data_IF_309365446482
#
_entry.id   IF_309365446482
#
_cell.length_a   1.000
_cell.length_b   1.000
_cell.length_c   1.000
_cell.angle_alpha   90.00
_cell.angle_beta   90.00
_cell.angle_gamma   90.00
#
_symmetry.space_group_name_H-M   'P 1'
#
loop_
_entity.id
_entity.type
_entity.pdbx_description
1 polymer ?
#
# COMPACT_ATOMS: atom_id res chain seq x y z
N UNK A 1 17.53 38.10 -14.21
CA UNK A 1 17.77 37.12 -12.57
C UNK A 1 16.00 36.62 -12.19
N UNK A 2 15.20 37.53 -12.47
CA UNK A 2 13.90 37.49 -11.82
C UNK A 2 13.10 36.35 -12.72
N UNK A 3 13.48 36.19 -14.45
CA UNK A 3 13.04 34.85 -14.62
C UNK A 3 13.56 33.52 -14.25
N UNK A 4 14.62 33.44 -14.05
CA UNK A 4 15.26 32.21 -13.55
C UNK A 4 14.95 32.04 -12.53
N UNK A 5 14.35 33.12 -11.51
CA UNK A 5 13.76 32.80 -9.81
C UNK A 5 12.17 32.40 -10.07
N UNK A 6 12.04 32.94 -11.29
CA UNK A 6 10.33 32.10 -11.27
C UNK A 6 10.24 30.71 -12.02
N UNK A 7 11.46 30.30 -12.68
CA UNK A 7 11.54 28.66 -13.10
C UNK A 7 11.81 28.06 -11.99
N UNK A 8 12.51 28.34 -10.80
CA UNK A 8 12.85 27.73 -9.96
C UNK A 8 11.50 27.19 -9.02
N UNK A 9 10.60 28.56 -8.99
CA UNK A 9 9.31 28.35 -7.85
C UNK A 9 8.37 27.56 -8.56
N UNK A 10 8.22 27.32 -10.06
CA UNK A 10 7.35 26.78 -10.69
C UNK A 10 7.66 25.33 -10.90
N UNK A 11 9.00 25.22 -10.93
CA UNK A 11 9.79 23.36 -10.17
C UNK A 11 9.23 23.39 -8.98
N UNK A 12 9.11 23.54 -7.87
CA UNK A 12 8.52 23.24 -6.66
C UNK A 12 7.00 23.03 -6.33
N UNK A 13 6.46 23.36 -7.81
CA UNK A 13 4.93 22.98 -7.48
C UNK A 13 4.42 21.64 -8.09
N UNK A 14 5.90 21.38 -8.32
CA UNK A 14 5.22 19.84 -9.28
C UNK A 14 4.64 18.36 -7.88
N UNK A 15 3.66 18.64 -8.22
CA UNK A 15 2.88 17.38 -6.81
C UNK A 15 3.78 16.14 -7.01
N UNK A 16 4.76 15.71 -5.77
CA UNK A 16 5.38 14.37 -5.47
C UNK A 16 3.95 13.96 -4.98
N UNK A 17 3.49 12.79 -6.30
CA UNK A 17 3.16 11.88 -5.90
C UNK A 17 4.25 11.03 -4.99
N UNK A 18 4.19 10.65 -3.46
CA UNK A 18 4.83 9.62 -3.03
C UNK A 18 3.98 8.03 -3.54
N UNK A 19 5.09 7.23 -4.19
CA UNK A 19 4.75 6.14 -4.03
C UNK A 19 4.06 5.23 -2.79
N UNK A 20 3.05 4.43 -3.24
CA UNK A 20 2.73 4.14 -1.83
C UNK A 20 2.62 2.34 -1.94
N UNK A 21 3.22 1.93 -0.75
CA UNK A 21 3.30 0.17 -0.60
C UNK A 21 2.06 -0.25 0.08
N UNK A 22 1.15 -1.07 -0.05
CA UNK A 22 0.23 -2.01 0.82
C UNK A 22 0.69 -3.09 1.39
N UNK A 23 1.01 -3.44 2.32
CA UNK A 23 0.89 -4.63 2.68
C UNK A 23 -0.82 -5.27 3.25
N UNK A 24 -1.23 -6.18 2.63
CA UNK A 24 -2.33 -7.32 2.50
C UNK A 24 -1.77 -7.86 3.50
N UNK A 25 -2.72 -8.44 4.22
CA UNK A 25 -2.77 -9.32 5.53
C UNK A 25 -4.02 -9.41 5.98
N UNK A 26 -3.84 -10.85 6.55
CA UNK A 26 -5.14 -10.86 7.17
C UNK A 26 -5.43 -10.99 8.62
N UNK A 27 -7.03 -11.17 9.12
CA UNK A 27 -6.92 -10.54 10.68
C UNK A 27 -5.90 -11.90 11.60
N UNK A 28 -5.60 -12.77 11.55
CA UNK A 28 -4.63 -13.47 12.01
C UNK A 28 -3.56 -12.47 12.52
N UNK A 29 -3.50 -12.91 14.08
CA UNK A 29 -3.05 -11.59 15.00
C UNK A 29 -1.25 -11.57 15.12
N UNK A 30 -1.03 -12.86 14.49
CA UNK A 30 0.83 -12.99 14.38
C UNK A 30 1.35 -11.63 12.86
N UNK A 31 0.76 -12.64 12.26
CA UNK A 31 0.90 -12.02 10.44
C UNK A 31 0.39 -10.36 10.93
N UNK A 32 -0.54 -10.22 11.11
CA UNK A 32 -1.39 -8.49 11.21
C UNK A 32 -0.26 -7.85 12.22
N UNK A 33 0.40 -7.87 13.45
CA UNK A 33 1.52 -7.91 14.02
C UNK A 33 2.70 -7.49 13.46
N UNK A 34 2.96 -8.69 12.33
CA UNK A 34 4.36 -8.23 12.09
C UNK A 34 3.70 -7.67 10.78
N UNK A 35 3.20 -7.33 10.18
CA UNK A 35 2.37 -6.51 9.03
C UNK A 35 2.92 -4.95 9.72
N UNK A 36 1.93 -4.97 10.68
CA UNK A 36 2.35 -3.12 11.43
C UNK A 36 3.44 -2.58 11.69
N UNK A 37 4.30 -3.80 12.20
CA UNK A 37 6.28 -3.50 12.66
C UNK A 37 6.39 -3.18 11.34
N UNK A 38 6.59 -3.92 10.21
CA UNK A 38 7.24 -3.39 8.95
C UNK A 38 6.39 -2.48 8.36
N UNK A 39 5.06 -1.87 8.26
CA UNK A 39 4.86 -0.95 7.99
C UNK A 39 5.03 0.55 8.47
N UNK A 40 5.30 0.36 9.99
CA UNK A 40 5.98 1.08 10.56
C UNK A 40 7.74 1.95 10.56
N UNK A 41 7.88 0.79 9.86
CA UNK A 41 9.37 1.20 9.01
C UNK A 41 9.46 2.06 8.06
N UNK A 42 8.30 2.10 7.35
CA UNK A 42 8.67 3.09 6.30
C UNK A 42 7.13 4.54 6.46
N UNK A 43 7.80 5.47 5.75
CA UNK A 43 6.08 6.48 6.07
C UNK A 43 5.33 6.24 5.05
N UNK A 44 5.81 5.68 3.97
CA UNK A 44 4.88 5.72 2.85
C UNK A 44 4.53 3.89 2.71
N UNK A 45 4.07 3.22 3.87
CA UNK A 45 3.50 1.71 3.53
C UNK A 45 2.20 1.70 4.36
N UNK A 46 1.33 1.18 3.89
CA UNK A 46 -0.36 1.57 4.67
C UNK A 46 -0.71 -0.42 4.41
N UNK A 47 -1.19 -0.46 5.36
CA UNK A 47 -1.87 -2.03 5.68
C UNK A 47 -3.06 -1.98 5.81
N UNK A 48 -3.64 -2.80 4.99
CA UNK A 48 -5.02 -3.31 4.53
C UNK A 48 -5.12 -4.70 5.08
N UNK A 49 -6.17 -4.70 5.55
CA UNK A 49 -6.82 -6.13 6.34
C UNK A 49 -8.14 -7.18 5.97
N UNK A 50 -7.62 -7.83 5.40
CA UNK A 50 -8.98 -8.69 4.91
C UNK A 50 -9.27 -10.02 6.13
N UNK A 51 -10.79 -10.79 6.00
CA UNK A 51 -10.68 -11.73 7.05
C UNK A 51 -9.89 -13.22 6.68
N UNK A 52 -9.48 -13.67 7.45
CA UNK A 52 -8.80 -14.79 7.53
C UNK A 52 -9.90 -15.85 6.33
N UNK A 53 -8.75 -16.73 4.96
CA UNK A 53 -8.73 -17.31 4.02
C UNK A 53 -10.56 -16.75 3.35
N UNK A 54 -10.97 -15.77 3.50
CA UNK A 54 -12.18 -14.92 2.84
C UNK A 54 -11.89 -13.97 1.61
N UNK A 55 -11.68 -14.49 0.40
CA UNK A 55 -11.48 -13.69 -0.76
C UNK A 55 -13.01 -12.57 -0.94
N UNK A 56 -12.29 -11.09 -1.00
CA UNK A 56 -13.23 -9.71 -0.70
C UNK A 56 -12.69 -9.06 -1.85
N UNK A 57 -13.68 -9.14 -2.90
CA UNK A 57 -12.98 -8.14 -4.51
C UNK A 57 -13.27 -6.17 -3.70
N UNK A 58 -13.51 -6.57 -2.44
CA UNK A 58 -14.09 -4.79 -2.17
C UNK A 58 -12.68 -4.42 -1.46
N UNK A 59 -11.76 -5.14 -1.11
CA UNK A 59 -10.70 -5.26 -0.88
C UNK A 59 -10.01 -4.93 -1.86
N UNK A 60 -9.67 -5.42 -2.76
CA UNK A 60 -8.62 -4.97 -3.91
C UNK A 60 -9.14 -4.05 -4.69
N UNK A 61 -10.45 -3.45 -4.63
CA UNK A 61 -10.82 -2.25 -5.15
C UNK A 61 -10.58 -1.11 -4.31
N UNK A 62 -10.45 -1.19 -2.79
CA UNK A 62 -9.81 -0.32 -2.15
C UNK A 62 -8.20 -0.53 -2.33
N UNK A 63 -7.63 -1.52 -2.65
CA UNK A 63 -5.89 -1.46 -2.71
C UNK A 63 -5.73 -0.33 -3.89
N UNK A 64 -6.62 -0.86 -5.25
CA UNK A 64 -6.24 -0.46 -6.49
C UNK A 64 -6.82 1.34 -6.65
N UNK A 65 -7.78 1.88 -5.77
CA UNK A 65 -7.73 3.17 -5.30
C UNK A 65 -6.23 3.59 -4.45
N UNK A 66 -5.69 3.40 -4.17
CA UNK A 66 -4.67 3.70 -3.41
C UNK A 66 -3.50 4.41 -4.87
N UNK A 67 -3.75 3.54 -5.59
CA UNK A 67 -2.78 3.16 -6.67
C UNK A 67 -1.43 2.42 -6.10
N UNK A 68 -0.88 1.57 -5.49
CA UNK A 68 -0.29 1.09 -5.04
C UNK A 68 1.11 0.77 -6.22
N UNK A 69 2.29 1.36 -5.49
CA UNK A 69 3.26 0.59 -6.31
C UNK A 69 3.90 -0.53 -6.12
N UNK A 70 3.32 -0.88 -5.41
CA UNK A 70 3.70 -2.81 -5.35
C UNK A 70 2.60 -2.85 -4.01
N UNK A 71 2.08 -4.31 -3.31
CA UNK A 71 1.55 -4.69 -2.90
C UNK A 71 2.01 -6.33 -2.45
N UNK A 72 2.35 -6.13 -0.92
CA UNK A 72 3.17 -7.67 -0.16
C UNK A 72 2.27 -8.01 0.40
N UNK A 73 2.28 -9.13 -0.02
CA UNK A 73 1.39 -10.35 0.89
C UNK A 73 1.89 -10.55 2.11
N UNK A 74 1.35 -11.10 3.59
CA UNK A 74 2.08 -11.43 4.69
C UNK A 74 0.54 -12.59 4.60
N UNK A 75 1.06 -13.51 5.37
CA UNK A 75 -0.06 -14.84 5.29
C UNK A 75 0.33 -15.57 4.02
N UNK A 76 -0.04 -17.24 3.97
CA UNK A 76 0.18 -18.17 3.35
C UNK A 76 -1.29 -18.27 2.59
N UNK A 77 -1.79 -19.27 1.85
CA UNK A 77 -2.75 -19.04 0.88
C UNK A 77 -3.64 -19.80 1.77
N UNK A 78 -4.17 -19.98 2.90
CA UNK A 78 -4.80 -20.20 3.92
C UNK A 78 -5.62 -19.05 4.85
N UNK A 79 -5.00 -17.82 4.67
CA UNK A 79 -4.87 -16.71 5.65
C UNK A 79 -4.93 -15.68 4.71
N UNK A 80 -4.25 -15.36 3.73
CA UNK A 80 -4.35 -15.05 2.23
C UNK A 80 -4.74 -15.18 0.82
N UNK A 81 -6.21 -16.16 0.69
CA UNK A 81 -6.74 -16.67 -0.68
C UNK A 81 -5.80 -16.33 -1.98
N UNK A 82 -5.29 -17.32 -2.36
CA UNK A 82 -4.79 -16.85 -3.96
C UNK A 82 -5.43 -16.24 -4.66
N UNK A 83 -6.61 -15.90 -4.57
CA UNK A 83 -7.66 -15.43 -5.20
C UNK A 83 -7.19 -13.82 -5.52
N UNK A 84 -6.19 -13.25 -4.66
CA UNK A 84 -5.89 -12.28 -4.33
C UNK A 84 -4.80 -12.03 -5.12
N UNK A 85 -3.76 -12.72 -5.51
CA UNK A 85 -2.67 -12.78 -6.18
C UNK A 85 -3.25 -12.83 -8.11
N UNK A 86 -3.85 -13.05 -7.97
CA UNK A 86 -4.42 -13.40 -9.65
C UNK A 86 -5.67 -12.28 -9.96
N UNK A 87 -5.34 -11.29 -9.37
CA UNK A 87 -6.00 -9.88 -9.44
C UNK A 87 -5.39 -8.66 -9.41
#
# INVERSE_FOLDING_TARGET
MVKKLVLIILSLLIPTVAATNVILVSDNQADYLTALNIASLFNDTKVVVTPWGIYNESVVNEILKMKPEQVIIIGGPIAVPDEYVEK
#
